data_IF_908326397609
#
_entry.id   IF_908326397609
#
_cell.length_a   1.000
_cell.length_b   1.000
_cell.length_c   1.000
_cell.angle_alpha   90.00
_cell.angle_beta   90.00
_cell.angle_gamma   90.00
#
_symmetry.space_group_name_H-M   'P 1'
#
loop_
_entity.id
_entity.type
_entity.pdbx_description
1 polymer ?
#
# COMPACT_ATOMS: atom_id res chain seq x y z
N UNK A 1 15.47 3.94 -9.94
CA UNK A 1 14.26 3.72 -9.54
C UNK A 1 13.32 4.92 -10.91
N UNK A 2 12.94 4.23 -11.78
CA UNK A 2 12.14 4.73 -12.96
C UNK A 2 11.34 5.89 -12.65
N UNK A 3 11.23 6.84 -13.09
CA UNK A 3 10.39 7.50 -12.45
C UNK A 3 8.80 7.59 -13.26
N UNK A 4 7.50 7.43 -12.64
CA UNK A 4 6.82 6.97 -13.67
C UNK A 4 6.68 8.45 -14.50
N UNK A 5 6.87 9.51 -14.01
CA UNK A 5 6.65 11.06 -14.32
C UNK A 5 6.49 10.80 -16.09
N UNK A 6 8.00 10.01 -16.59
CA UNK A 6 8.22 10.00 -17.96
C UNK A 6 7.25 9.11 -18.81
N UNK A 7 6.91 8.00 -17.89
CA UNK A 7 6.25 7.27 -18.69
C UNK A 7 4.56 7.76 -18.52
N UNK A 8 3.78 8.41 -18.05
CA UNK A 8 2.83 8.83 -18.31
C UNK A 8 2.66 10.32 -19.53
N UNK A 9 3.71 11.03 -19.15
CA UNK A 9 3.68 11.91 -19.94
C UNK A 9 3.84 11.43 -21.46
N UNK A 10 4.31 10.20 -21.66
CA UNK A 10 4.84 9.23 -23.27
C UNK A 10 3.12 8.60 -23.30
N UNK A 11 2.21 8.29 -22.57
CA UNK A 11 1.61 7.38 -22.78
C UNK A 11 0.35 8.19 -23.00
N UNK A 12 0.15 9.83 -22.45
CA UNK A 12 -0.80 10.78 -22.73
C UNK A 12 -0.29 11.54 -23.84
N UNK A 13 0.86 11.46 -24.32
CA UNK A 13 1.36 11.82 -25.86
C UNK A 13 1.21 10.69 -26.83
N UNK A 14 1.31 9.64 -26.82
CA UNK A 14 0.86 8.04 -27.15
C UNK A 14 -0.70 7.88 -27.91
N UNK A 15 -1.23 8.52 -26.95
CA UNK A 15 -2.93 8.10 -27.04
C UNK A 15 -3.30 9.19 -27.78
N UNK A 16 -2.60 10.77 -27.37
CA UNK A 16 -3.51 12.16 -27.93
C UNK A 16 -3.26 12.16 -29.93
N UNK A 17 -2.13 11.39 -30.34
CA UNK A 17 -1.92 11.24 -31.37
C UNK A 17 -2.67 10.51 -32.70
N UNK A 18 -3.06 9.02 -32.27
CA UNK A 18 -3.90 8.29 -33.05
C UNK A 18 -4.78 8.55 -32.82
N UNK A 19 -5.81 8.83 -31.50
CA UNK A 19 -7.36 8.46 -31.53
C UNK A 19 -8.00 9.42 -32.73
N UNK A 20 -7.04 10.66 -32.97
CA UNK A 20 -7.84 12.02 -33.92
C UNK A 20 -7.33 11.35 -35.50
N UNK A 21 -6.67 10.85 -35.63
CA UNK A 21 -5.81 10.27 -36.94
C UNK A 21 -6.80 9.29 -37.55
N UNK A 22 -6.55 8.02 -36.85
CA UNK A 22 -7.19 6.81 -37.21
C UNK A 22 -8.89 6.32 -37.51
N UNK A 23 -9.68 7.71 -36.70
CA UNK A 23 -11.16 7.54 -36.19
C UNK A 23 -11.48 8.06 -37.93
N UNK A 24 -10.55 9.21 -38.30
CA UNK A 24 -11.10 9.97 -39.94
C UNK A 24 -10.98 8.65 -41.21
N UNK A 25 -9.70 7.70 -40.57
CA UNK A 25 -9.44 6.95 -41.91
C UNK A 25 -9.71 5.58 -41.83
N UNK A 26 -9.85 4.80 -40.51
CA UNK A 26 -10.35 4.00 -40.56
C UNK A 26 -12.14 3.53 -40.46
N UNK A 27 -12.85 4.82 -41.04
CA UNK A 27 -14.16 4.53 -41.09
C UNK A 27 -14.67 3.98 -42.51
N UNK A 28 -13.21 3.76 -43.75
CA UNK A 28 -13.70 3.43 -44.93
C UNK A 28 -13.04 1.57 -44.28
N UNK A 29 -12.58 0.89 -43.69
CA UNK A 29 -11.67 -0.25 -43.84
C UNK A 29 -12.17 -1.33 -43.39
N UNK A 30 -12.72 -1.69 -41.82
CA UNK A 30 -13.83 -2.45 -41.29
C UNK A 30 -14.52 -2.64 -40.72
N UNK A 31 -15.70 -3.23 -41.42
CA UNK A 31 -17.44 -3.12 -40.50
C UNK A 31 -17.54 -3.29 -39.09
N UNK A 32 -16.76 -4.59 -38.66
CA UNK A 32 -16.59 -5.23 -37.45
C UNK A 32 -16.52 -4.43 -36.00
N UNK A 33 -15.30 -3.63 -36.46
CA UNK A 33 -15.01 -2.77 -35.31
C UNK A 33 -15.46 -1.24 -35.56
N UNK A 34 -16.52 -0.89 -36.27
CA UNK A 34 -17.70 -0.10 -36.64
C UNK A 34 -18.74 -0.23 -35.50
N UNK A 35 -19.40 -1.54 -35.85
CA UNK A 35 -20.23 -2.15 -35.20
C UNK A 35 -19.79 -2.06 -33.47
N UNK A 36 -18.44 -2.59 -33.36
CA UNK A 36 -18.66 -2.82 -31.98
C UNK A 36 -18.30 -1.55 -31.12
N UNK A 37 -17.76 -0.11 -31.70
CA UNK A 37 -17.76 0.93 -30.91
C UNK A 37 -19.08 1.46 -31.33
N UNK A 38 -20.03 1.51 -32.10
CA UNK A 38 -20.90 2.25 -32.26
C UNK A 38 -21.90 1.16 -31.00
N UNK A 39 -22.22 -0.31 -30.80
CA UNK A 39 -22.50 -1.08 -29.47
C UNK A 39 -21.85 -0.60 -28.14
N UNK A 40 -20.69 -0.19 -28.10
CA UNK A 40 -20.35 -0.02 -26.76
C UNK A 40 -20.85 1.54 -26.40
N UNK A 41 -20.59 2.56 -27.72
CA UNK A 41 -21.00 3.50 -27.53
C UNK A 41 -22.73 3.78 -27.23
N UNK A 42 -23.56 3.24 -27.67
CA UNK A 42 -24.80 3.31 -27.70
C UNK A 42 -24.97 2.86 -25.85
N UNK A 43 -24.26 1.65 -25.43
CA UNK A 43 -24.21 1.13 -24.05
C UNK A 43 -23.67 2.26 -22.95
N UNK A 44 -22.71 3.04 -23.15
CA UNK A 44 -22.29 4.43 -22.56
C UNK A 44 -23.11 4.97 -22.50
N UNK A 45 -23.52 5.13 -23.73
CA UNK A 45 -24.98 6.63 -23.62
C UNK A 45 -25.60 6.00 -22.60
N UNK A 46 -26.58 4.82 -22.96
CA UNK A 46 -27.23 4.19 -21.72
C UNK A 46 -27.36 4.29 -20.29
N UNK A 47 -26.25 4.26 -20.00
CA UNK A 47 -25.21 3.77 -18.60
C UNK A 47 -25.28 5.50 -17.94
N UNK A 48 -24.89 6.43 -18.78
CA UNK A 48 -24.68 7.63 -18.17
C UNK A 48 -25.93 8.44 -18.35
N UNK A 49 -27.61 8.19 -18.85
CA UNK A 49 -28.40 8.49 -18.96
C UNK A 49 -28.76 7.77 -17.65
N UNK A 50 -28.76 6.27 -17.57
CA UNK A 50 -29.25 5.66 -16.50
C UNK A 50 -28.64 6.24 -14.93
N UNK A 51 -27.49 6.40 -15.01
CA UNK A 51 -26.95 6.81 -13.42
C UNK A 51 -27.19 8.10 -13.10
N UNK A 52 -27.38 9.27 -14.53
CA UNK A 52 -27.98 10.79 -14.05
C UNK A 52 -29.32 10.74 -13.61
N UNK A 53 -30.15 9.60 -14.10
CA UNK A 53 -31.33 9.51 -13.84
C UNK A 53 -31.33 9.10 -12.59
N UNK A 54 -30.65 8.16 -11.73
CA UNK A 54 -30.43 7.29 -10.74
C UNK A 54 -30.37 8.76 -9.99
N UNK A 55 -29.33 9.17 -10.01
CA UNK A 55 -29.03 10.28 -8.67
C UNK A 55 -29.78 11.41 -8.94
N UNK A 56 -30.32 11.54 -9.86
CA UNK A 56 -31.36 13.31 -10.49
C UNK A 56 -32.84 13.10 -9.35
N UNK A 57 -33.03 11.89 -10.14
CA UNK A 57 -34.82 11.16 -9.98
C UNK A 57 -35.03 10.14 -9.14
N UNK A 58 -34.21 9.45 -7.95
CA UNK A 58 -34.61 8.60 -7.56
C UNK A 58 -35.44 7.29 -8.17
N UNK A 59 -35.07 7.02 -9.71
CA UNK A 59 -35.68 6.22 -10.69
C UNK A 59 -37.26 6.49 -10.65
N UNK A 60 -37.52 7.81 -10.88
CA UNK A 60 -39.59 7.71 -11.36
C UNK A 60 -39.08 8.46 -12.54
N UNK A 61 -38.10 8.73 -13.47
CA UNK A 61 -38.52 9.44 -14.45
C UNK A 61 -37.89 8.56 -15.31
N UNK A 62 -38.90 8.03 -16.83
CA UNK A 62 -38.54 7.41 -17.73
C UNK A 62 -38.27 8.75 -18.66
N UNK A 63 -37.04 8.75 -18.75
CA UNK A 63 -36.53 9.58 -20.39
C UNK A 63 -36.42 8.85 -21.64
N UNK A 64 -36.99 9.31 -22.49
CA UNK A 64 -37.25 8.57 -23.61
C UNK A 64 -35.87 8.94 -24.24
N UNK A 65 -34.78 7.87 -24.43
CA UNK A 65 -33.40 8.15 -25.00
C UNK A 65 -33.61 8.37 -26.54
N UNK A 66 -32.87 9.29 -26.94
CA UNK A 66 -33.14 9.99 -28.34
C UNK A 66 -31.66 8.35 -28.82
N UNK A 67 -32.52 8.07 -29.94
CA UNK A 67 -31.32 7.11 -30.73
C UNK A 67 -30.06 7.86 -31.03
N UNK A 68 -29.05 7.58 -30.66
CA UNK A 68 -27.97 8.50 -31.31
C UNK A 68 -27.58 7.96 -32.99
N UNK A 69 -27.05 8.75 -33.29
CA UNK A 69 -26.57 8.30 -35.00
C UNK A 69 -25.85 7.80 -34.96
N UNK A 70 -25.76 6.53 -35.96
CA UNK A 70 -24.78 5.58 -36.16
C UNK A 70 -22.74 6.19 -35.88
N UNK A 71 -22.95 7.25 -36.45
CA UNK A 71 -21.65 8.32 -36.27
C UNK A 71 -21.20 8.89 -35.51
N UNK A 72 -22.35 9.10 -34.12
CA UNK A 72 -21.92 9.70 -32.85
C UNK A 72 -21.78 8.63 -32.30
N UNK A 73 -22.71 7.49 -32.23
CA UNK A 73 -22.06 6.55 -30.82
C UNK A 73 -21.07 5.82 -31.28
N UNK A 74 -20.16 5.69 -32.72
CA UNK A 74 -19.41 5.43 -33.07
C UNK A 74 -17.83 6.25 -32.52
N UNK A 75 -18.47 7.91 -32.48
CA UNK A 75 -17.24 8.58 -32.12
C UNK A 75 -17.48 8.43 -30.41
N UNK A 76 -18.57 8.20 -29.25
CA UNK A 76 -18.32 8.14 -28.13
C UNK A 76 -17.69 6.73 -27.87
N UNK A 77 -18.19 5.22 -28.60
CA UNK A 77 -17.47 4.67 -28.31
C UNK A 77 -15.75 4.36 -28.64
N UNK A 78 -15.39 5.31 -29.62
CA UNK A 78 -14.05 5.33 -29.63
C UNK A 78 -13.14 6.19 -28.55
N UNK A 79 -13.84 7.33 -28.30
CA UNK A 79 -13.43 8.29 -27.39
C UNK A 79 -12.96 7.59 -25.90
N UNK A 80 -14.23 6.71 -25.36
CA UNK A 80 -14.26 6.51 -23.98
C UNK A 80 -13.44 5.27 -24.30
N UNK A 81 -13.03 4.14 -25.32
CA UNK A 81 -12.76 2.82 -25.28
C UNK A 81 -11.11 3.62 -25.14
N UNK A 82 -10.41 4.80 -25.65
CA UNK A 82 -9.03 5.87 -25.88
C UNK A 82 -8.80 5.96 -24.15
N UNK A 83 -9.57 6.60 -24.09
CA UNK A 83 -9.52 6.91 -22.14
C UNK A 83 -9.38 5.39 -21.14
N UNK A 84 -10.00 4.44 -21.53
CA UNK A 84 -10.11 3.26 -20.82
C UNK A 84 -8.92 2.37 -20.66
N UNK A 85 -8.17 2.53 -22.22
CA UNK A 85 -6.89 1.72 -22.12
C UNK A 85 -6.18 2.74 -21.58
N UNK A 86 -5.71 3.96 -21.37
CA UNK A 86 -5.12 4.95 -20.94
C UNK A 86 -5.44 4.28 -19.11
N UNK A 87 -5.99 4.56 -18.78
CA UNK A 87 -6.93 4.34 -17.31
C UNK A 87 -6.46 2.80 -17.00
N UNK A 88 -6.37 1.74 -17.29
CA UNK A 88 -5.96 0.65 -17.12
C UNK A 88 -4.55 0.48 -17.26
N UNK A 89 -3.78 0.88 -18.49
CA UNK A 89 -2.58 1.09 -18.37
C UNK A 89 -2.21 2.04 -16.82
N UNK A 90 -2.46 3.02 -16.89
CA UNK A 90 -2.00 3.28 -15.66
C UNK A 90 -2.63 2.79 -14.02
N UNK A 91 -3.49 2.19 -13.93
CA UNK A 91 -4.12 1.49 -12.80
C UNK A 91 -3.09 0.04 -12.72
N UNK A 92 -2.71 -0.50 -13.94
CA UNK A 92 -1.84 -1.72 -13.90
C UNK A 92 -0.30 -1.16 -13.46
N UNK A 93 0.05 0.05 -13.58
CA UNK A 93 1.54 0.73 -13.32
C UNK A 93 1.13 0.57 -11.79
N UNK A 94 0.43 1.17 -11.49
CA UNK A 94 0.04 1.88 -10.03
C UNK A 94 -0.30 0.40 -8.80
N UNK A 95 -0.48 -0.34 -9.75
CA UNK A 95 -0.80 -1.81 -8.91
C UNK A 95 0.72 -2.71 -8.92
N UNK A 96 1.48 -2.40 -9.83
CA UNK A 96 3.05 -3.30 -9.87
C UNK A 96 3.49 -2.81 -9.01
N UNK A 97 3.28 -1.25 -9.09
CA UNK A 97 4.70 -0.20 -7.93
C UNK A 97 3.80 -0.79 -6.28
N UNK A 98 2.70 -0.88 -6.07
CA UNK A 98 2.12 -1.08 -4.98
C UNK A 98 2.78 -2.53 -4.45
N UNK A 99 2.37 -3.18 -5.46
CA UNK A 99 3.45 -4.84 -5.49
C UNK A 99 4.38 -4.59 -4.75
N UNK A 100 5.17 -3.81 -5.99
CA UNK A 100 6.87 -3.46 -5.56
C UNK A 100 6.88 -2.60 -4.18
N UNK A 101 6.19 -2.00 -3.65
CA UNK A 101 6.45 -1.66 -2.59
C UNK A 101 5.72 -1.98 -1.37
N UNK A 102 5.06 -2.97 -1.36
CA UNK A 102 4.55 -3.55 -0.23
C UNK A 102 5.55 -4.35 0.23
N UNK A 103 6.25 -5.17 -0.65
CA UNK A 103 6.90 -6.53 -0.90
C UNK A 103 8.52 -5.75 0.05
N UNK A 104 8.71 -4.52 0.34
CA UNK A 104 9.86 -3.88 0.57
C UNK A 104 9.40 -3.55 1.98
N UNK A 105 8.70 -2.86 2.01
CA UNK A 105 7.55 -2.69 3.48
C UNK A 105 7.56 -3.77 4.43
N UNK A 106 6.93 -4.96 3.98
CA UNK A 106 7.04 -5.89 4.40
C UNK A 106 8.24 -6.69 5.18
N UNK A 107 9.37 -6.79 3.79
CA UNK A 107 10.27 -7.24 4.14
C UNK A 107 11.24 -6.72 5.05
N UNK A 108 11.00 -4.95 5.21
CA UNK A 108 11.68 -4.13 6.69
C UNK A 108 11.22 -4.44 7.61
N UNK A 109 9.68 -4.34 7.79
CA UNK A 109 8.94 -4.76 8.95
C UNK A 109 9.50 -6.01 9.98
N UNK A 110 9.61 -7.59 8.71
CA UNK A 110 10.25 -8.86 9.08
C UNK A 110 12.17 -8.58 9.92
N UNK A 111 12.43 -7.64 9.29
CA UNK A 111 14.04 -7.68 9.73
C UNK A 111 14.39 -6.13 11.08
N UNK A 112 13.06 -5.57 11.53
CA UNK A 112 12.78 -4.99 12.61
C UNK A 112 12.14 -5.77 13.55
N UNK A 113 11.36 -6.99 13.52
CA UNK A 113 10.78 -7.70 14.10
C UNK A 113 12.00 -8.52 14.46
N UNK A 114 12.59 -9.49 13.74
CA UNK A 114 13.92 -10.23 14.13
C UNK A 114 14.86 -9.04 14.75
N UNK A 115 15.25 -7.88 14.64
CA UNK A 115 16.28 -7.16 15.14
C UNK A 115 15.89 -7.16 16.73
N UNK A 116 14.68 -6.51 16.83
CA UNK A 116 14.16 -6.58 18.29
C UNK A 116 13.74 -7.79 19.26
N UNK A 117 13.77 -8.75 18.19
CA UNK A 117 13.93 -10.29 19.30
C UNK A 117 15.69 -10.67 19.55
N UNK A 118 16.64 -10.02 18.87
CA UNK A 118 18.09 -10.59 19.27
C UNK A 118 18.65 -9.41 19.98
N UNK A 119 18.01 -8.00 20.02
CA UNK A 119 18.19 -7.03 21.31
C UNK A 119 17.43 -8.08 22.55
N UNK A 120 16.40 -8.43 22.61
CA UNK A 120 15.41 -8.67 24.04
C UNK A 120 16.50 -10.04 23.95
N UNK A 121 16.73 -10.93 23.27
CA UNK A 121 17.44 -11.87 23.97
C UNK A 121 19.49 -11.34 24.48
N UNK A 122 19.85 -10.60 23.97
CA UNK A 122 20.84 -10.24 24.30
C UNK A 122 20.44 -9.18 26.11
N UNK A 123 19.20 -8.60 25.97
CA UNK A 123 18.95 -8.09 26.98
C UNK A 123 18.86 -9.20 28.05
N UNK A 124 18.69 -10.06 28.16
CA UNK A 124 18.09 -11.34 28.90
C UNK A 124 19.74 -11.80 29.14
N UNK A 125 20.45 -12.00 28.28
CA UNK A 125 21.92 -12.76 28.64
C UNK A 125 22.22 -11.79 29.57
N UNK A 126 22.38 -10.01 29.58
CA UNK A 126 23.07 -9.53 29.92
C UNK A 126 22.13 -9.42 31.87
N UNK A 127 20.75 -9.56 32.14
CA UNK A 127 20.32 -9.45 32.79
C UNK A 127 20.93 -10.90 33.70
N UNK A 128 20.84 -11.73 33.61
CA UNK A 128 21.61 -12.69 34.39
C UNK A 128 22.92 -12.79 34.63
N UNK A 129 23.89 -12.39 33.73
CA UNK A 129 25.24 -11.73 33.88
C UNK A 129 25.14 -11.00 35.21
N UNK A 130 24.06 -9.93 35.32
CA UNK A 130 23.91 -8.85 36.43
C UNK A 130 23.61 -9.58 37.54
N UNK A 131 22.50 -10.36 37.65
CA UNK A 131 21.96 -11.35 38.64
C UNK A 131 23.09 -12.05 39.32
N UNK A 132 24.20 -12.52 38.62
CA UNK A 132 24.89 -14.09 38.94
C UNK A 132 26.38 -12.63 39.35
N UNK A 133 26.23 -11.62 39.25
CA UNK A 133 27.32 -10.43 39.54
C UNK A 133 26.90 -10.27 41.20
N UNK A 134 25.69 -9.68 41.24
CA UNK A 134 24.75 -9.26 42.31
C UNK A 134 25.15 -11.33 43.46
N UNK A 135 24.44 -12.04 43.06
CA UNK A 135 24.54 -13.22 43.80
C UNK A 135 26.49 -13.16 44.84
N UNK A 136 27.23 -13.24 43.73
CA UNK A 136 28.88 -12.87 44.40
C UNK A 136 28.66 -12.06 45.43
N UNK A 137 28.42 -10.38 44.93
CA UNK A 137 28.46 -9.36 45.72
C UNK A 137 28.12 -9.63 47.17
N UNK A 138 26.98 -10.83 47.28
CA UNK A 138 26.12 -10.74 48.64
C UNK A 138 26.44 -11.93 49.33
N UNK A 139 27.33 -12.98 48.51
CA UNK A 139 28.28 -13.88 49.41
C UNK A 139 29.25 -13.14 49.92
N UNK A 140 29.67 -12.48 49.24
CA UNK A 140 31.38 -11.70 50.16
C UNK A 140 30.66 -10.99 50.96
N UNK A 141 30.14 -10.38 50.74
CA UNK A 141 29.56 -9.76 52.18
C UNK A 141 29.17 -10.36 53.20
N UNK A 142 28.23 -11.39 53.22
CA UNK A 142 27.84 -12.33 54.26
C UNK A 142 28.67 -13.19 54.77
N UNK A 143 30.09 -14.01 53.89
CA UNK A 143 31.41 -13.97 54.48
C UNK A 143 31.80 -12.98 55.40
N UNK A 144 32.19 -11.91 54.80
CA UNK A 144 32.92 -10.75 55.47
C UNK A 144 32.42 -10.28 56.78
N UNK A 145 30.93 -10.40 56.83
CA UNK A 145 29.96 -10.18 58.03
C UNK A 145 30.24 -11.39 58.95
N UNK A 146 30.13 -12.54 58.44
CA UNK A 146 30.30 -13.82 59.33
C UNK A 146 31.75 -13.83 59.94
N UNK A 147 32.24 -13.85 58.94
CA UNK A 147 34.19 -13.66 59.81
C UNK A 147 34.22 -12.59 60.91
N UNK A 148 33.61 -11.28 60.62
CA UNK A 148 33.51 -10.15 61.68
C UNK A 148 33.31 -11.02 63.00
N UNK A 149 31.60 -11.50 62.76
CA UNK A 149 31.25 -11.65 63.68
C UNK A 149 31.87 -12.74 64.73
N UNK A 150 32.27 -13.98 64.34
CA UNK A 150 33.14 -14.92 64.46
C UNK A 150 34.72 -14.11 65.15
N UNK A 151 34.99 -12.89 65.21
CA UNK A 151 36.19 -12.44 65.68
C UNK A 151 35.76 -11.23 66.77
N UNK A 152 34.57 -11.31 66.86
CA UNK A 152 33.42 -10.59 68.44
C UNK A 152 32.94 -11.64 69.24
N UNK A 153 33.66 -12.65 69.83
CA UNK A 153 32.56 -13.04 71.37
C UNK A 153 33.51 -12.75 72.04
N UNK A 154 32.49 -11.55 72.82
CA UNK A 154 32.78 -10.60 74.02
C UNK A 154 34.00 -10.38 74.03
N UNK A 155 33.94 -8.38 74.03
CA UNK A 155 34.41 -7.85 75.73
C UNK A 155 33.28 -6.77 75.61
N UNK A 156 32.21 -7.45 76.36
CA UNK A 156 31.37 -6.57 76.87
C UNK A 156 31.15 -7.23 78.38
N UNK A 157 31.82 -5.94 78.92
CA UNK A 157 31.25 -5.72 80.71
C UNK A 157 31.61 -4.32 81.09
N UNK A 158 30.78 -3.74 82.26
CA UNK A 158 30.48 -2.46 81.93
C UNK A 158 31.60 -1.64 83.20
N UNK A 159 31.30 -0.93 82.93
CA UNK A 159 31.38 -0.24 84.57
C UNK A 159 31.68 1.31 84.80
N UNK A 160 30.31 1.85 85.01
CA UNK A 160 30.18 3.65 85.68
C UNK A 160 30.95 3.41 86.68
N UNK A 161 31.83 4.78 86.55
CA UNK A 161 31.99 5.81 87.82
C UNK A 161 32.94 7.32 87.86
#
# INVERSE_FOLDING_TARGET
MLPLENVFGLVVRTLTKPIVGEMKQRSKTQAWMKNGCEEVGRRVHRWNIAAHVSVQGGGRVQVKIKELSSEDAFKKGSEFLGESLIFLVAAAVMVADYTRSTNKAVAKEKAEVEHNFEEFLTMEGRFRALESSMRQLQNTRQNLQDTLSIQLPHSSKPVDS
#
